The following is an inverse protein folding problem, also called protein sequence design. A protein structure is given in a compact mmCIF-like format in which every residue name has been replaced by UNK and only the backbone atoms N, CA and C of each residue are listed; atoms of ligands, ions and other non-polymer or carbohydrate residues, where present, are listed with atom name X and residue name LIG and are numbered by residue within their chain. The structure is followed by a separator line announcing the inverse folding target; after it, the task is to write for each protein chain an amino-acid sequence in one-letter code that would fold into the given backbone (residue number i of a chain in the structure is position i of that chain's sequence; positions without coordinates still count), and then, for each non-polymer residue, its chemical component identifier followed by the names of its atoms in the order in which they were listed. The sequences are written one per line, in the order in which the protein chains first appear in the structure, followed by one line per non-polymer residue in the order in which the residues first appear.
data_IF_370027662340
#
_entry.id   IF_370027662340
#
_cell.length_a   1.000
_cell.length_b   1.000
_cell.length_c   1.000
_cell.angle_alpha   90.00
_cell.angle_beta   90.00
_cell.angle_gamma   90.00
#
_symmetry.space_group_name_H-M   'P 1'
#
loop_
_entity.id
_entity.type
_entity.pdbx_description
1 polymer ?
#
# COMPACT_ATOMS: atom_id res chain seq x y z
N UNK A 1 36.20 -39.56 24.74
CA UNK A 1 35.39 -38.42 24.51
C UNK A 1 34.67 -39.06 25.90
N UNK A 2 34.60 -37.87 27.07
CA UNK A 2 33.78 -38.08 28.33
C UNK A 2 32.17 -37.56 27.45
N UNK A 3 31.51 -38.80 27.52
CA UNK A 3 29.87 -38.25 27.40
C UNK A 3 29.66 -37.34 28.52
N UNK A 4 29.00 -36.37 27.82
CA UNK A 4 28.72 -34.97 28.76
C UNK A 4 27.83 -35.46 29.80
N UNK A 5 28.05 -34.48 31.39
CA UNK A 5 27.43 -34.95 32.45
C UNK A 5 26.19 -34.18 32.81
N UNK A 6 25.13 -34.72 32.87
CA UNK A 6 23.01 -34.60 33.02
C UNK A 6 23.74 -32.92 33.17
N UNK A 7 24.25 -32.23 33.85
CA UNK A 7 24.92 -30.85 34.41
C UNK A 7 25.32 -29.92 32.89
N UNK A 8 26.28 -30.53 32.04
CA UNK A 8 26.92 -29.90 31.03
C UNK A 8 25.97 -30.17 30.34
N UNK A 9 24.57 -31.21 29.94
CA UNK A 9 24.07 -31.23 28.69
C UNK A 9 22.64 -29.72 28.85
N UNK A 10 22.25 -29.88 30.42
CA UNK A 10 21.53 -28.89 30.93
C UNK A 10 22.44 -27.44 30.75
N UNK A 11 23.37 -27.12 30.91
CA UNK A 11 23.84 -25.59 30.64
C UNK A 11 23.96 -25.48 29.00
N UNK A 12 23.96 -26.39 28.02
CA UNK A 12 24.22 -26.54 26.55
C UNK A 12 22.30 -25.83 26.23
N UNK A 13 21.75 -26.58 26.28
CA UNK A 13 19.77 -26.02 26.36
C UNK A 13 19.85 -25.11 27.39
N UNK A 14 20.30 -24.40 28.17
CA UNK A 14 20.01 -23.10 28.95
C UNK A 14 20.22 -22.41 27.56
N UNK A 15 21.56 -22.70 27.45
CA UNK A 15 21.72 -21.22 26.44
C UNK A 15 21.40 -21.77 25.04
N UNK A 16 20.79 -22.56 24.14
CA UNK A 16 19.88 -22.54 23.42
C UNK A 16 18.59 -21.90 23.75
N UNK A 17 18.14 -22.04 24.93
CA UNK A 17 16.93 -21.44 25.11
C UNK A 17 17.50 -20.10 25.28
N UNK A 18 18.59 -19.15 25.99
CA UNK A 18 18.64 -17.90 26.20
C UNK A 18 18.44 -17.53 24.78
N UNK A 19 19.55 -18.04 23.68
CA UNK A 19 19.59 -17.72 22.36
C UNK A 19 18.26 -17.96 21.94
N UNK A 20 17.19 -18.34 21.77
CA UNK A 20 16.08 -18.54 21.19
C UNK A 20 14.62 -17.18 22.16
N UNK A 21 14.94 -17.11 23.28
CA UNK A 21 14.38 -15.97 23.49
C UNK A 21 14.96 -14.57 23.52
N UNK A 22 16.33 -14.65 23.36
CA UNK A 22 17.13 -13.23 22.61
C UNK A 22 16.43 -12.79 20.95
N UNK A 23 16.05 -13.88 20.38
CA UNK A 23 16.22 -13.56 18.93
C UNK A 23 14.45 -12.95 18.96
N UNK A 24 13.63 -13.28 19.75
CA UNK A 24 12.25 -13.29 19.94
C UNK A 24 12.21 -11.45 20.93
N UNK A 25 13.43 -10.88 21.27
CA UNK A 25 13.29 -9.81 21.53
C UNK A 25 13.04 -9.82 23.39
N UNK A 26 13.35 -11.10 23.67
CA UNK A 26 13.24 -11.09 25.74
C UNK A 26 14.22 -10.83 26.59
N UNK A 27 14.14 -10.19 27.25
CA UNK A 27 14.93 -9.85 28.26
C UNK A 27 15.46 -10.92 28.90
N UNK A 28 16.58 -11.66 28.36
CA UNK A 28 16.94 -12.58 29.05
C UNK A 28 18.38 -12.36 29.89
N UNK A 29 18.84 -11.35 30.48
CA UNK A 29 20.04 -10.98 31.31
C UNK A 29 20.31 -11.49 32.86
N UNK A 30 18.99 -12.01 33.45
CA UNK A 30 18.96 -13.12 34.73
C UNK A 30 19.74 -14.32 34.40
N UNK A 31 18.89 -15.00 33.19
CA UNK A 31 18.93 -16.45 32.67
C UNK A 31 20.62 -16.52 32.45
N UNK A 32 20.85 -15.66 31.76
CA UNK A 32 22.34 -15.32 31.19
C UNK A 32 23.56 -15.69 32.38
N UNK A 33 23.26 -14.78 33.45
CA UNK A 33 24.27 -14.46 34.70
C UNK A 33 23.91 -15.65 35.24
N UNK A 34 22.54 -16.75 34.96
CA UNK A 34 22.86 -18.30 35.96
C UNK A 34 23.31 -18.67 34.97
N UNK A 35 23.23 -19.37 33.82
CA UNK A 35 24.42 -20.21 32.70
C UNK A 35 25.43 -19.99 33.29
N UNK A 36 25.65 -18.25 33.25
CA UNK A 36 27.53 -18.20 33.57
C UNK A 36 27.75 -18.95 34.71
N UNK A 37 27.10 -18.91 35.76
CA UNK A 37 27.33 -19.16 37.46
C UNK A 37 27.34 -20.93 37.33
N UNK A 38 26.42 -20.88 36.52
CA UNK A 38 26.00 -22.77 36.18
C UNK A 38 27.73 -23.38 35.55
N UNK A 39 28.29 -22.40 34.54
CA UNK A 39 29.31 -23.04 34.16
C UNK A 39 30.65 -22.39 35.17
N UNK A 40 30.57 -21.50 35.71
CA UNK A 40 31.36 -21.86 37.18
C UNK A 40 32.01 -22.45 37.86
N UNK A 41 30.10 -23.37 38.24
CA UNK A 41 30.48 -24.42 39.06
C UNK A 41 30.80 -25.65 38.52
N UNK A 42 30.57 -26.13 37.33
CA UNK A 42 30.91 -27.19 36.74
C UNK A 42 32.46 -27.42 36.56
N UNK A 43 33.19 -25.93 36.52
CA UNK A 43 34.61 -26.23 36.34
C UNK A 43 35.24 -26.18 37.71
N UNK A 44 34.71 -26.15 38.79
CA UNK A 44 34.94 -26.69 40.53
C UNK A 44 34.06 -27.87 40.55
N UNK A 45 33.79 -29.19 39.77
CA UNK A 45 33.29 -29.94 39.91
C UNK A 45 32.12 -30.24 40.93
N UNK A 46 31.06 -29.19 41.21
CA UNK A 46 30.05 -28.60 41.63
C UNK A 46 28.51 -29.23 41.10
N UNK A 47 28.38 -30.23 40.46
CA UNK A 47 27.70 -30.77 39.36
C UNK A 47 26.11 -30.64 40.39
N UNK A 48 26.06 -30.38 41.44
CA UNK A 48 24.87 -30.36 41.72
C UNK A 48 24.05 -28.80 42.17
N UNK A 49 24.93 -28.12 42.30
CA UNK A 49 24.81 -26.49 41.93
C UNK A 49 24.55 -26.17 40.81
N UNK A 50 25.31 -26.56 40.00
CA UNK A 50 25.56 -26.34 38.69
C UNK A 50 23.66 -26.56 38.10
N UNK A 51 23.44 -28.00 38.54
CA UNK A 51 22.42 -28.43 37.78
C UNK A 51 20.90 -27.75 38.37
N UNK A 52 20.84 -26.99 39.78
CA UNK A 52 20.02 -25.79 40.14
C UNK A 52 19.84 -24.72 39.54
N UNK A 53 21.15 -24.28 39.59
CA UNK A 53 21.38 -23.02 38.62
C UNK A 53 20.57 -22.85 37.04
N UNK A 54 20.77 -24.23 36.71
CA UNK A 54 20.22 -24.33 34.90
C UNK A 54 19.22 -24.01 35.59
N UNK A 55 18.40 -25.29 35.99
CA UNK A 55 16.77 -25.49 36.38
C UNK A 55 16.28 -24.00 36.80
N UNK A 56 16.64 -23.21 37.29
CA UNK A 56 16.38 -21.79 37.92
C UNK A 56 16.67 -20.76 36.74
N UNK A 57 17.54 -20.90 35.68
CA UNK A 57 17.97 -20.23 34.48
C UNK A 57 16.75 -20.40 33.51
N UNK A 58 16.13 -21.76 33.08
CA UNK A 58 15.43 -21.86 32.26
C UNK A 58 14.18 -21.69 32.74
N UNK A 59 13.70 -21.73 33.77
CA UNK A 59 11.94 -21.25 34.88
C UNK A 59 12.03 -19.86 34.55
N UNK A 60 13.17 -19.01 34.57
CA UNK A 60 13.27 -17.32 34.34
C UNK A 60 13.20 -17.10 33.16
N UNK A 61 14.05 -17.85 32.05
CA UNK A 61 13.95 -17.41 30.41
C UNK A 61 12.98 -17.73 30.21
N UNK A 62 11.72 -18.87 30.56
CA UNK A 62 10.70 -19.30 30.10
C UNK A 62 9.64 -18.21 30.32
N UNK A 63 10.30 -17.68 31.62
CA UNK A 63 8.88 -16.67 31.57
C UNK A 63 9.07 -15.13 31.20
N UNK A 64 10.30 -15.06 31.16
CA UNK A 64 10.72 -14.05 30.08
C UNK A 64 10.59 -13.90 28.81
N UNK A 65 10.37 -15.25 28.23
CA UNK A 65 10.23 -15.92 27.04
C UNK A 65 8.63 -15.30 26.91
N UNK A 66 7.94 -16.24 27.42
CA UNK A 66 6.25 -15.85 27.35
C UNK A 66 5.90 -14.41 27.29
N UNK A 67 6.65 -13.53 28.54
CA UNK A 67 6.32 -12.25 28.39
C UNK A 67 6.24 -11.74 27.51
N UNK A 68 7.54 -11.81 26.65
CA UNK A 68 7.89 -11.13 25.66
C UNK A 68 6.06 -11.47 24.36
N UNK A 69 6.30 -12.56 24.18
CA UNK A 69 5.14 -12.87 23.36
C UNK A 69 4.00 -12.73 22.98
N UNK A 70 3.46 -12.85 24.77
CA UNK A 70 1.97 -12.42 25.31
C UNK A 70 1.94 -10.98 24.99
N UNK A 71 2.87 -9.60 24.86
CA UNK A 71 3.14 -8.68 24.19
C UNK A 71 3.10 -8.64 23.05
N UNK A 72 3.50 -9.44 22.33
CA UNK A 72 3.56 -9.57 20.52
C UNK A 72 2.17 -9.49 20.17
N UNK A 73 1.66 -10.25 20.82
CA UNK A 73 -0.07 -10.71 20.98
C UNK A 73 -0.50 -9.84 21.00
N UNK A 74 -0.82 -9.09 21.96
CA UNK A 74 -1.81 -7.89 22.25
C UNK A 74 -1.64 -6.90 21.64
N UNK A 75 0.20 -6.19 21.35
CA UNK A 75 0.21 -5.24 20.32
C UNK A 75 -0.52 -5.66 18.87
N UNK A 76 -0.15 -6.89 17.96
CA UNK A 76 -0.52 -7.16 17.20
C UNK A 76 -2.09 -7.27 16.78
N UNK A 77 -2.81 -7.94 17.96
CA UNK A 77 -4.41 -7.89 18.11
C UNK A 77 -4.82 -6.01 18.27
N UNK A 78 -4.53 -5.39 18.93
CA UNK A 78 -4.44 -3.52 19.03
C UNK A 78 -4.60 -3.23 17.41
N UNK A 79 -3.30 -3.79 16.40
CA UNK A 79 -3.03 -2.83 15.27
C UNK A 79 -4.16 -3.40 14.28
N UNK A 80 -5.00 -4.64 14.26
CA UNK A 80 -5.49 -5.35 13.68
C UNK A 80 -7.14 -4.68 13.48
N UNK A 81 -7.68 -4.74 15.39
CA UNK A 81 -8.68 -3.93 15.57
C UNK A 81 -8.65 -2.54 15.11
N UNK A 82 -7.19 -1.83 14.71
CA UNK A 82 -7.23 -0.46 14.24
C UNK A 82 -7.23 -0.29 13.16
N UNK A 83 -6.22 -1.04 12.24
CA UNK A 83 -6.83 -1.09 10.99
C UNK A 83 -8.42 -1.65 10.49
N UNK A 84 -9.07 -2.77 10.99
CA UNK A 84 -10.55 -2.95 10.62
C UNK A 84 -10.94 -1.74 10.90
N UNK A 85 -11.01 -0.79 11.67
CA UNK A 85 -11.60 -0.09 12.01
C UNK A 85 -11.54 1.40 10.87
N UNK A 86 -10.46 0.71 10.07
CA UNK A 86 -10.18 2.08 9.25
C UNK A 86 -10.80 1.31 7.90
N UNK A 87 -11.45 0.04 7.56
CA UNK A 87 -12.26 -0.53 6.52
C UNK A 87 -11.15 -1.38 6.19
N UNK A 88 -9.99 -2.00 6.33
CA UNK A 88 -8.70 -3.00 5.87
C UNK A 88 -9.39 -3.95 6.12
N UNK A 89 -9.41 -5.00 5.13
CA UNK A 89 -9.68 -6.23 4.89
C UNK A 89 -8.69 -7.10 5.71
N UNK A 90 -9.22 -7.50 7.42
CA UNK A 90 -8.49 -8.23 8.35
C UNK A 90 -8.62 -9.73 8.23
N UNK A 91 -9.62 -10.34 7.69
CA UNK A 91 -9.99 -11.41 7.91
C UNK A 91 -9.00 -12.68 7.47
N UNK A 92 -8.23 -12.54 6.99
CA UNK A 92 -6.95 -13.58 6.93
C UNK A 92 -5.75 -13.29 7.84
N UNK A 93 -5.76 -12.39 8.05
CA UNK A 93 -4.44 -11.52 9.37
C UNK A 93 -5.36 -12.26 10.73
N UNK A 94 -6.98 -12.24 10.83
CA UNK A 94 -7.30 -12.66 12.14
C UNK A 94 -7.02 -14.01 12.10
N UNK A 95 -7.23 -14.67 10.77
CA UNK A 95 -6.85 -16.57 10.48
C UNK A 95 -5.73 -16.46 11.33
N UNK A 96 -4.99 -15.83 11.18
CA UNK A 96 -2.92 -16.29 11.28
C UNK A 96 -3.36 -15.70 12.52
N UNK A 97 -3.57 -14.46 13.51
CA UNK A 97 -3.68 -14.33 15.01
C UNK A 97 -4.36 -15.63 15.79
N UNK A 98 -5.38 -16.54 15.19
CA UNK A 98 -5.90 -17.15 15.96
C UNK A 98 -5.10 -18.79 16.42
N UNK A 99 -4.36 -19.09 15.05
CA UNK A 99 -2.99 -19.67 15.25
C UNK A 99 -2.19 -19.32 15.59
N UNK A 100 -1.55 -17.91 16.03
CA UNK A 100 -0.53 -17.51 16.80
C UNK A 100 -0.98 -17.61 18.38
N UNK A 101 -2.23 -17.84 18.38
CA UNK A 101 -3.08 -17.84 20.05
C UNK A 101 -3.17 -19.43 20.51
N UNK A 102 -3.47 -20.19 19.75
CA UNK A 102 -3.04 -21.68 19.12
C UNK A 102 -1.70 -22.36 19.91
N UNK A 103 -0.25 -21.78 18.91
CA UNK A 103 0.81 -21.97 19.16
C UNK A 103 1.38 -21.74 20.67
N UNK A 104 1.06 -20.32 21.12
CA UNK A 104 1.08 -19.54 22.27
C UNK A 104 0.60 -20.56 23.67
N UNK A 105 -1.08 -20.99 23.28
CA UNK A 105 -1.40 -21.83 24.14
C UNK A 105 -0.65 -23.15 24.57
N UNK A 106 0.21 -23.70 23.29
CA UNK A 106 0.97 -24.88 23.21
C UNK A 106 2.20 -24.62 23.94
N UNK A 107 2.82 -23.10 24.43
CA UNK A 107 4.31 -22.82 24.64
C UNK A 107 4.85 -22.98 23.47
N UNK A 108 4.18 -22.80 21.87
CA UNK A 108 5.42 -23.20 20.96
C UNK A 108 5.55 -21.61 20.57
N UNK A 109 6.66 -20.83 20.89
CA UNK A 109 6.87 -19.12 20.81
C UNK A 109 7.52 -19.21 19.20
N UNK A 110 8.46 -19.97 18.75
CA UNK A 110 8.64 -19.80 17.49
C UNK A 110 7.26 -19.54 16.75
N UNK A 111 6.56 -21.15 16.85
CA UNK A 111 5.91 -20.63 15.65
C UNK A 111 4.25 -19.49 16.12
N UNK A 112 4.08 -19.00 17.42
CA UNK A 112 3.74 -17.58 17.64
C UNK A 112 4.32 -16.62 16.93
N UNK A 113 5.31 -16.52 16.86
CA UNK A 113 6.29 -15.32 16.33
C UNK A 113 6.10 -15.59 14.38
N UNK A 114 6.12 -16.57 13.91
CA UNK A 114 5.95 -16.81 12.61
C UNK A 114 3.98 -16.40 12.22
N UNK A 115 3.42 -16.77 13.17
CA UNK A 115 2.39 -16.87 12.63
C UNK A 115 1.60 -15.15 12.72
N UNK A 116 2.16 -14.76 13.75
CA UNK A 116 1.94 -13.02 14.09
C UNK A 116 2.90 -12.28 12.97
N UNK A 117 3.79 -12.73 12.06
CA UNK A 117 4.53 -12.26 11.45
C UNK A 117 3.57 -12.38 9.81
N UNK A 118 2.60 -13.21 9.67
CA UNK A 118 2.09 -14.06 8.62
C UNK A 118 0.60 -12.97 8.92
N UNK A 119 0.35 -12.71 10.02
CA UNK A 119 -0.88 -11.82 9.91
C UNK A 119 -0.44 -10.37 10.13
N UNK A 120 0.76 -10.18 10.23
CA UNK A 120 1.20 -8.40 9.55
C UNK A 120 1.13 -8.54 7.91
N UNK A 121 1.87 -9.36 7.60
CA UNK A 121 1.93 -9.56 6.01
C UNK A 121 0.88 -9.21 5.30
N UNK A 122 -0.10 -10.31 6.02
CA UNK A 122 -1.77 -9.98 5.55
C UNK A 122 -2.45 -9.37 5.47
N UNK A 123 -2.01 -7.98 6.62
CA UNK A 123 -2.68 -6.86 6.76
C UNK A 123 -2.04 -5.75 5.76
N UNK A 124 -0.36 -5.53 5.76
CA UNK A 124 0.19 -5.00 4.80
C UNK A 124 0.12 -4.84 3.77
N UNK A 125 -0.47 -6.38 3.23
CA UNK A 125 -0.90 -6.35 1.73
C UNK A 125 -2.56 -5.95 1.69
N UNK A 126 -3.33 -6.31 2.48
CA UNK A 126 -4.75 -5.58 2.08
C UNK A 126 -4.94 -4.17 1.92
N UNK A 127 -4.23 -3.51 3.65
CA UNK A 127 -4.08 -2.18 3.15
C UNK A 127 -3.28 -0.87 2.25
N UNK A 128 -2.38 -1.86 1.52
CA UNK A 128 -2.03 -1.49 0.04
C UNK A 128 -3.34 -1.41 -0.75
N UNK A 129 -3.70 -2.54 -0.73
CA UNK A 129 -5.04 -3.00 -2.10
C UNK A 129 -5.85 -1.62 -1.57
N UNK A 130 -6.20 -1.50 -0.63
CA UNK A 130 -7.28 -0.17 -0.25
C UNK A 130 -6.95 0.99 -0.25
N UNK A 131 -5.56 1.42 -0.23
CA UNK A 131 -4.89 2.58 -0.26
C UNK A 131 -4.65 2.85 -1.96
N UNK A 132 -4.74 1.67 -2.62
CA UNK A 132 -4.64 2.10 -4.49
C UNK A 132 -5.93 2.30 -4.49
N UNK A 133 -7.03 1.52 -4.52
CA UNK A 133 -8.26 1.54 -4.23
C UNK A 133 -8.94 2.66 -4.46
N UNK A 134 -8.37 3.55 -3.00
CA UNK A 134 -9.12 4.51 -2.95
C UNK A 134 -8.46 5.73 -3.95
N UNK A 135 -7.13 5.89 -3.55
CA UNK A 135 -6.33 6.30 -4.70
C UNK A 135 -6.44 6.52 -6.38
N UNK A 136 -7.32 5.04 -6.90
CA UNK A 136 -7.95 5.12 -7.84
C UNK A 136 -9.07 5.65 -8.33
N UNK A 137 -9.89 5.41 -7.02
CA UNK A 137 -11.40 5.90 -7.27
C UNK A 137 -11.16 7.84 -6.75
N UNK A 138 -10.23 8.11 -5.86
CA UNK A 138 -10.38 9.75 -6.52
C UNK A 138 -9.68 10.37 -7.56
N UNK A 139 -8.95 9.84 -7.74
CA UNK A 139 -8.22 9.94 -9.27
C UNK A 139 -9.55 10.41 -10.39
N UNK A 140 -10.08 9.20 -10.99
CA UNK A 140 -11.12 8.70 -11.61
C UNK A 140 -12.48 9.89 -11.30
N UNK A 141 -12.78 10.43 -9.89
CA UNK A 141 -14.11 11.31 -9.53
C UNK A 141 -13.21 12.39 -10.18
N UNK A 142 -11.78 12.94 -9.92
CA UNK A 142 -11.07 14.24 -10.70
C UNK A 142 -11.51 14.07 -12.03
N UNK A 143 -11.05 13.01 -12.70
CA UNK A 143 -10.76 12.88 -14.03
C UNK A 143 -12.49 13.21 -14.80
N UNK A 144 -13.55 13.00 -14.22
CA UNK A 144 -15.26 12.83 -14.60
C UNK A 144 -15.28 14.38 -14.58
N UNK A 145 -14.82 14.55 -13.11
CA UNK A 145 -15.28 16.38 -12.91
C UNK A 145 -14.99 17.58 -13.86
N UNK A 146 -13.06 16.97 -14.12
CA UNK A 146 -12.75 18.01 -14.96
C UNK A 146 -13.15 17.80 -16.86
N UNK A 147 -13.63 16.52 -16.95
CA UNK A 147 -14.50 15.89 -18.56
C UNK A 147 -15.71 16.85 -18.32
N UNK A 148 -16.61 16.32 -17.71
CA UNK A 148 -17.59 17.23 -17.47
C UNK A 148 -17.68 18.57 -17.45
N UNK A 149 -16.90 19.74 -17.78
CA UNK A 149 -16.72 21.03 -17.83
C UNK A 149 -16.20 21.06 -19.31
N UNK A 150 -15.53 20.48 -20.18
CA UNK A 150 -15.34 20.01 -21.26
C UNK A 150 -16.29 19.71 -22.27
N UNK A 151 -17.36 18.68 -22.00
CA UNK A 151 -18.23 17.79 -22.46
C UNK A 151 -19.28 17.50 -21.76
N UNK A 152 -20.51 17.19 -21.76
CA UNK A 152 -21.29 16.94 -21.05
C UNK A 152 -20.85 15.33 -21.04
N UNK A 153 -20.90 14.52 -19.42
CA UNK A 153 -20.06 13.14 -19.93
C UNK A 153 -21.36 12.15 -19.77
N UNK A 154 -21.39 11.49 -20.52
CA UNK A 154 -22.70 10.44 -20.57
C UNK A 154 -22.95 9.43 -18.99
N UNK A 155 -23.42 9.61 -18.93
CA UNK A 155 -24.60 8.22 -17.86
C UNK A 155 -23.33 7.15 -17.29
N UNK A 156 -22.98 6.61 -18.37
CA UNK A 156 -22.45 5.15 -18.75
C UNK A 156 -21.01 5.45 -17.43
N UNK A 157 -20.03 6.52 -17.54
CA UNK A 157 -18.92 6.81 -16.97
C UNK A 157 -19.38 6.84 -15.41
N UNK A 158 -20.58 7.71 -14.95
CA UNK A 158 -20.81 7.79 -13.88
C UNK A 158 -21.04 7.14 -12.88
N UNK A 159 -22.38 6.10 -14.08
CA UNK A 159 -22.55 4.83 -13.68
C UNK A 159 -21.39 3.58 -12.82
N UNK A 160 -20.54 4.31 -13.48
CA UNK A 160 -19.20 3.32 -13.53
C UNK A 160 -18.56 3.62 -11.95
N UNK A 161 -18.63 5.30 -11.63
CA UNK A 161 -18.08 5.75 -10.51
C UNK A 161 -18.75 5.74 -9.27
N UNK A 162 -19.64 5.45 -9.67
CA UNK A 162 -21.27 5.12 -8.76
C UNK A 162 -20.75 3.56 -8.33
N UNK A 163 -20.85 2.59 -9.20
CA UNK A 163 -19.96 1.38 -8.91
C UNK A 163 -19.12 1.18 -7.99
N UNK A 164 -17.87 1.73 -8.29
CA UNK A 164 -16.44 1.81 -7.55
C UNK A 164 -17.10 2.39 -6.85
N UNK A 165 -17.42 3.30 -6.00
CA UNK A 165 -18.00 4.18 -4.81
C UNK A 165 -18.54 2.83 -4.03
N UNK A 166 -19.26 2.45 -4.61
CA UNK A 166 -20.12 0.92 -3.94
C UNK A 166 -19.50 -0.04 -3.55
N UNK A 167 -18.75 -0.33 -4.46
CA UNK A 167 -17.69 -1.76 -4.12
C UNK A 167 -16.38 -1.58 -3.39
N UNK A 168 -15.87 0.07 -3.00
CA UNK A 168 -14.96 0.47 -1.83
C UNK A 168 -16.10 0.63 -0.78
N UNK A 169 -16.95 0.50 -0.57
CA UNK A 169 -18.02 0.76 0.48
C UNK A 169 -18.25 -0.77 1.25
N UNK A 170 -17.90 -1.17 0.09
CA UNK A 170 -18.51 -2.87 0.38
C UNK A 170 -17.17 -3.72 1.42
N UNK A 171 -15.86 -3.21 1.13
CA UNK A 171 -14.29 -3.65 1.07
C UNK A 171 -14.00 -4.38 -0.16
N UNK A 172 -14.75 -3.97 -1.16
CA UNK A 172 -14.40 -4.81 -2.52
C UNK A 172 -13.66 -4.17 -2.85
N UNK A 173 -11.96 -3.84 -2.99
CA UNK A 173 -10.79 -2.85 -3.26
C UNK A 173 -10.82 -3.51 -4.61
N UNK A 174 -10.45 -4.99 -4.89
CA UNK A 174 -10.13 -5.91 -6.16
C UNK A 174 -10.73 -5.30 -6.93
N UNK A 175 -12.77 -5.70 -6.80
CA UNK A 175 -13.51 -5.13 -7.94
C UNK A 175 -13.52 -3.95 -8.37
N UNK A 176 -12.78 -2.63 -7.11
CA UNK A 176 -13.06 -1.48 -7.22
C UNK A 176 -11.87 -0.94 -8.56
N UNK A 177 -10.78 -1.76 -7.91
CA UNK A 177 -9.86 -1.59 -9.17
C UNK A 177 -9.59 -2.22 -10.84
N UNK A 178 -10.73 -3.30 -10.71
CA UNK A 178 -11.11 -3.62 -11.96
C UNK A 178 -11.74 -2.49 -13.05
N UNK A 179 -12.74 -2.21 -11.76
CA UNK A 179 -13.78 -0.45 -12.28
C UNK A 179 -12.72 0.61 -12.80
N UNK A 180 -11.68 0.85 -12.13
CA UNK A 180 -10.76 1.40 -12.70
C UNK A 180 -10.15 1.23 -14.03
N UNK A 181 -9.29 0.09 -14.93
CA UNK A 181 -9.63 -0.10 -15.71
C UNK A 181 -10.60 0.17 -16.85
N UNK A 182 -11.27 -0.40 -16.84
CA UNK A 182 -12.71 0.05 -17.70
C UNK A 182 -13.35 1.41 -17.66
N UNK A 183 -12.85 1.96 -16.64
CA UNK A 183 -13.29 3.69 -16.74
C UNK A 183 -12.21 4.35 -17.17
N UNK A 184 -11.15 4.21 -17.16
CA UNK A 184 -9.74 5.01 -17.78
C UNK A 184 -9.67 4.41 -19.47
N UNK A 185 -10.37 2.92 -19.97
CA UNK A 185 -10.67 2.87 -20.94
C UNK A 185 -11.24 3.73 -22.08
N UNK A 186 -12.31 4.07 -21.23
CA UNK A 186 -13.77 5.10 -22.01
C UNK A 186 -13.34 6.38 -21.71
N UNK A 187 -12.79 6.77 -20.51
CA UNK A 187 -12.41 8.45 -20.42
C UNK A 187 -11.20 8.36 -21.60
N UNK A 188 -10.11 7.51 -21.93
CA UNK A 188 -9.42 8.00 -22.94
C UNK A 188 -10.00 7.91 -24.70
N UNK A 189 -11.06 6.58 -24.22
CA UNK A 189 -11.58 6.82 -25.69
C UNK A 189 -12.69 7.97 -25.73
N UNK A 190 -12.97 8.55 -25.00
CA UNK A 190 -13.57 9.68 -24.81
C UNK A 190 -12.54 10.77 -25.41
N UNK A 191 -11.76 11.02 -24.52
CA UNK A 191 -11.03 12.37 -24.85
C UNK A 191 -10.07 12.03 -26.40
N UNK A 192 -9.74 10.88 -26.84
CA UNK A 192 -9.18 10.53 -27.79
C UNK A 192 -10.14 11.57 -28.81
N UNK A 193 -11.51 11.00 -29.33
CA UNK A 193 -12.96 11.52 -29.55
C UNK A 193 -12.80 13.26 -29.35
N UNK A 194 -12.92 13.85 -28.74
CA UNK A 194 -12.70 15.08 -28.18
C UNK A 194 -11.45 15.68 -28.75
N UNK A 195 -10.20 15.42 -28.66
CA UNK A 195 -9.28 15.84 -29.12
C UNK A 195 -9.21 15.60 -30.74
N UNK A 196 -9.58 14.82 -31.73
CA UNK A 196 -10.34 14.57 -32.57
C UNK A 196 -10.72 15.78 -33.26
N UNK A 197 -11.87 15.93 -32.87
CA UNK A 197 -12.81 17.04 -33.31
C UNK A 197 -12.30 18.20 -33.09
N UNK A 198 -11.62 19.02 -32.05
CA UNK A 198 -10.75 20.17 -31.52
C UNK A 198 -9.87 20.36 -32.72
N UNK A 199 -8.93 19.34 -32.68
CA UNK A 199 -7.90 19.55 -33.77
C UNK A 199 -8.31 19.76 -35.44
N UNK A 200 -9.48 19.36 -35.61
CA UNK A 200 -10.21 19.40 -37.33
C UNK A 200 -10.91 20.99 -37.15
N UNK A 201 -11.36 21.34 -35.70
CA UNK A 201 -12.02 22.77 -35.73
C UNK A 201 -10.83 23.73 -36.15
N UNK A 202 -9.56 23.26 -35.15
CA UNK A 202 -8.34 24.23 -35.28
C UNK A 202 -7.72 24.58 -36.44
N UNK A 203 -7.60 22.84 -37.14
CA UNK A 203 -7.14 22.97 -38.59
C UNK A 203 -8.08 24.12 -39.37
N UNK A 204 -9.14 23.99 -39.49
CA UNK A 204 -10.13 24.35 -40.40
C UNK A 204 -10.20 26.17 -39.93
N UNK A 205 -9.92 26.38 -38.88
CA UNK A 205 -9.77 27.78 -38.62
C UNK A 205 -8.46 28.64 -38.87
N UNK A 206 -7.25 27.28 -38.93
CA UNK A 206 -5.85 27.93 -39.95
C UNK A 206 -6.12 28.38 -41.06
N UNK A 207 -6.78 27.14 -42.20
CA UNK A 207 -7.03 27.12 -43.28
C UNK A 207 -7.39 28.20 -43.63
N UNK A 208 -8.70 29.28 -42.86
CA UNK A 208 -9.15 30.20 -43.16
C UNK A 208 -8.21 31.33 -42.39
N UNK A 209 -7.07 31.41 -41.71
CA UNK A 209 -6.50 32.60 -41.37
C UNK A 209 -5.52 32.79 -42.37
N UNK A 210 -5.26 34.12 -43.37
CA UNK A 210 -4.37 34.22 -43.80
C UNK A 210 -3.03 35.50 -43.63
N UNK A 211 -3.11 35.23 -41.98
CA UNK A 211 -2.57 36.36 -41.90
C UNK A 211 -1.26 35.64 -40.44
N UNK A 212 0.41 35.80 -41.09
CA UNK A 212 1.17 35.56 -39.90
C UNK A 212 1.34 35.24 -39.09
N UNK A 213 0.80 36.12 -38.25
CA UNK A 213 0.72 36.30 -36.88
C UNK A 213 0.20 35.36 -36.32
N UNK A 214 -0.55 34.66 -36.72
CA UNK A 214 -1.41 33.47 -36.67
C UNK A 214 -1.19 32.25 -36.65
N UNK A 215 0.04 31.94 -37.24
CA UNK A 215 0.61 30.74 -37.64
C UNK A 215 1.15 30.27 -36.43
N UNK A 216 2.04 31.17 -35.81
CA UNK A 216 2.69 30.47 -34.88
C UNK A 216 1.96 30.35 -33.49
N UNK A 217 0.64 30.62 -33.39
CA UNK A 217 -0.33 29.80 -32.32
C UNK A 217 -1.22 29.20 -32.76
N UNK A 218 -1.28 29.01 -34.05
CA UNK A 218 -2.02 27.88 -34.32
C UNK A 218 -0.95 26.37 -34.54
N UNK A 219 0.30 26.62 -34.90
CA UNK A 219 1.49 25.36 -34.85
C UNK A 219 1.58 25.22 -33.22
N UNK A 220 1.76 25.97 -31.74
CA UNK A 220 2.11 25.75 -31.03
C UNK A 220 0.49 24.88 -30.05
N UNK A 221 -0.87 25.35 -30.87
CA UNK A 221 -1.99 24.27 -30.38
C UNK A 221 -2.08 23.22 -31.42
N UNK A 222 -2.07 23.16 -32.26
CA UNK A 222 -1.22 21.73 -33.29
C UNK A 222 -0.37 20.58 -32.48
N UNK A 223 0.59 21.18 -32.01
CA UNK A 223 1.31 20.36 -31.56
C UNK A 223 1.19 20.06 -29.86
N UNK A 224 0.28 20.67 -29.10
CA UNK A 224 -0.16 20.83 -27.87
C UNK A 224 -1.03 19.75 -27.86
N UNK A 225 -2.05 19.57 -29.35
CA UNK A 225 -3.03 18.76 -29.04
C UNK A 225 -2.05 16.98 -29.62
N UNK A 226 -1.19 17.07 -30.28
CA UNK A 226 -0.60 16.26 -30.38
C UNK A 226 0.38 15.12 -29.61
N UNK A 227 0.33 15.83 -28.46
CA UNK A 227 0.57 15.40 -27.02
C UNK A 227 -0.30 15.18 -26.52
N UNK A 228 -1.15 15.72 -25.93
CA UNK A 228 -2.62 15.23 -25.90
C UNK A 228 -3.31 13.75 -26.22
N UNK A 229 -3.11 14.01 -27.78
CA UNK A 229 -2.96 12.30 -28.23
C UNK A 229 -2.18 11.36 -27.59
N UNK A 230 -1.15 11.85 -27.65
CA UNK A 230 0.30 11.05 -27.02
C UNK A 230 0.21 10.39 -25.47
N UNK A 231 -0.85 11.57 -24.59
CA UNK A 231 -1.52 10.92 -23.17
C UNK A 231 -2.47 10.52 -23.37
N UNK A 232 -3.13 10.40 -24.51
CA UNK A 232 -4.53 9.63 -24.42
C UNK A 232 -3.81 8.15 -24.68
N UNK A 233 -3.18 8.06 -25.76
CA UNK A 233 -2.50 6.44 -26.13
C UNK A 233 -1.57 5.35 -25.06
N UNK A 234 -1.37 6.65 -24.39
CA UNK A 234 -0.79 5.91 -22.90
C UNK A 234 -1.32 5.44 -21.86
N UNK A 235 -2.68 6.05 -22.25
CA UNK A 235 -3.57 5.75 -21.08
C UNK A 235 -3.43 6.97 -19.90
N UNK A 236 -2.67 7.67 -20.02
CA UNK A 236 -2.77 9.13 -18.83
C UNK A 236 -3.33 9.95 -18.90
N UNK A 237 -4.60 9.87 -18.74
CA UNK A 237 -6.13 10.42 -18.56
C UNK A 237 -5.83 11.75 -18.44
N UNK A 238 -5.17 11.76 -16.73
CA UNK A 238 -4.98 12.94 -16.03
C UNK A 238 -4.55 13.87 -16.79
N UNK A 239 -2.71 13.43 -17.79
CA UNK A 239 -1.77 14.59 -18.47
C UNK A 239 -2.75 14.84 -19.68
N UNK A 240 -3.78 14.22 -20.09
CA UNK A 240 -4.67 14.54 -21.37
C UNK A 240 -5.15 15.71 -21.02
N UNK A 241 -6.29 15.32 -19.62
CA UNK A 241 -7.26 16.47 -19.99
C UNK A 241 -6.22 17.95 -19.39
N UNK A 242 -5.71 17.88 -18.80
CA UNK A 242 -4.97 19.21 -18.03
C UNK A 242 -4.47 19.70 -19.61
N UNK A 243 -3.65 19.06 -20.81
CA UNK A 243 -3.21 19.78 -21.63
C UNK A 243 -4.36 20.18 -22.32
N UNK A 244 -5.89 19.65 -22.50
CA UNK A 244 -6.79 20.13 -23.22
C UNK A 244 -7.43 20.69 -22.69
N UNK A 245 -7.72 21.11 -21.44
CA UNK A 245 -7.82 22.08 -20.64
C UNK A 245 -7.39 23.18 -21.23
N UNK A 246 -6.27 23.42 -21.38
CA UNK A 246 -4.70 24.65 -21.34
C UNK A 246 -5.40 25.14 -22.47
N UNK A 247 -5.55 24.15 -23.89
CA UNK A 247 -5.57 24.46 -25.13
C UNK A 247 -7.02 25.31 -25.44
N UNK A 248 -8.24 24.58 -24.77
CA UNK A 248 -9.32 25.20 -25.00
C UNK A 248 -9.48 26.54 -24.55
N UNK A 249 -8.47 26.91 -22.93
CA UNK A 249 -8.26 27.98 -22.84
C UNK A 249 -8.09 29.11 -23.74
N UNK A 250 -6.65 28.62 -23.94
CA UNK A 250 -5.81 29.46 -24.71
C UNK A 250 -6.57 29.89 -26.38
N UNK A 251 -7.47 28.87 -26.93
CA UNK A 251 -8.00 28.96 -27.80
C UNK A 251 -9.23 30.01 -27.74
N UNK A 252 -9.85 29.69 -26.92
CA UNK A 252 -11.01 31.05 -26.32
C UNK A 252 -10.41 32.56 -26.12
N UNK A 253 -9.46 32.51 -25.49
CA UNK A 253 -8.82 34.17 -25.72
C UNK A 253 -8.49 33.95 -26.96
N UNK A 254 -7.54 33.43 -27.83
CA UNK A 254 -7.48 33.87 -29.02
C UNK A 254 -8.95 34.37 -30.06
N UNK A 255 -9.38 33.17 -29.88
CA UNK A 255 -11.13 33.90 -30.55
C UNK A 255 -11.36 35.03 -29.99
N UNK A 256 -11.35 35.27 -28.72
CA UNK A 256 -11.83 37.10 -27.83
C UNK A 256 -11.27 37.97 -28.56
N UNK A 257 -9.54 37.81 -28.72
CA UNK A 257 -8.68 38.90 -29.49
C UNK A 257 -9.04 38.86 -30.66
N UNK A 258 -9.36 38.27 -31.73
CA UNK A 258 -10.00 37.85 -33.12
C UNK A 258 -11.06 39.17 -33.08
N UNK A 259 -12.07 38.54 -32.40
CA UNK A 259 -13.85 39.58 -32.30
C UNK A 259 -12.79 40.80 -31.87
N UNK A 260 -11.82 41.34 -30.72
CA UNK A 260 -12.08 42.81 -30.45
C UNK A 260 -11.30 43.30 -31.77
N UNK A 261 -10.13 42.94 -32.63
CA UNK A 261 -9.67 43.08 -33.97
C UNK A 261 -10.60 43.75 -35.07
N UNK A 262 -11.63 42.90 -34.84
CA UNK A 262 -12.90 42.83 -36.02
C UNK A 262 -13.80 43.61 -35.93
N UNK A 263 -14.17 44.37 -34.12
CA UNK A 263 -14.94 45.38 -33.87
C UNK A 263 -14.35 46.66 -34.24
N UNK A 264 -12.91 46.89 -33.88
CA UNK A 264 -12.45 47.89 -34.23
C UNK A 264 -11.79 48.32 -35.75
N UNK A 265 -11.47 47.34 -36.57
CA UNK A 265 -11.36 47.68 -37.60
C UNK A 265 -12.03 47.97 -38.86
#
# INVERSE_FOLDING_TARGET
MRDGTPASNGVEELDAAIEAARRAGADVSEAEALSKDAKANLCLDREVEAAMLVQQGLDINEKAHRRRVERLLREARTVLEQEESKGVDTVDSWKQMAKAEDAFGASDYEATIWFLNMAIQSMGAAERLRNEAMGALAQNRWSIDKLSRLEPVSSPEVDLIQLQENLVAQGDFQGSLHMTEELEGRLAARLANHTGVLLGETRAHIDDLKHEDLMDEAKHAKDAYKLAQRYVREKDTRSAICIIMQIEMDHDDALRRRREILVVG
#
